data_IF_405395112710
#
_entry.id   IF_405395112710
#
_cell.length_a   1.000
_cell.length_b   1.000
_cell.length_c   1.000
_cell.angle_alpha   90.00
_cell.angle_beta   90.00
_cell.angle_gamma   90.00
#
_symmetry.space_group_name_H-M   'P 1'
#
loop_
_entity.id
_entity.type
_entity.pdbx_description
1 polymer ?
#
# COMPACT_ATOMS: atom_id res chain seq x y z
N UNK A 1 0.78 21.29 18.23
CA UNK A 1 0.23 20.06 18.04
C UNK A 1 -0.02 19.28 16.78
N UNK A 2 -0.19 19.69 16.08
CA UNK A 2 0.44 19.16 14.51
C UNK A 2 1.52 19.59 13.87
N UNK A 3 2.58 20.13 14.97
CA UNK A 3 3.91 20.50 13.86
C UNK A 3 4.37 19.53 12.88
N UNK A 4 4.32 17.80 13.63
CA UNK A 4 4.88 16.50 13.18
C UNK A 4 3.99 16.56 11.75
N UNK A 5 3.79 16.95 10.35
CA UNK A 5 3.11 16.53 9.47
C UNK A 5 3.80 15.29 9.33
N UNK A 6 3.65 15.06 7.70
CA UNK A 6 4.65 13.27 7.37
C UNK A 6 5.90 13.60 7.00
N UNK A 7 6.77 13.32 8.38
CA UNK A 7 8.05 13.36 8.43
C UNK A 7 9.22 12.15 8.00
N UNK A 8 10.50 12.24 8.00
CA UNK A 8 10.76 11.02 7.64
C UNK A 8 10.56 9.70 8.73
N UNK A 9 10.53 10.34 10.07
CA UNK A 9 10.56 9.05 11.17
C UNK A 9 9.30 9.00 11.10
N UNK A 10 8.35 9.62 11.01
CA UNK A 10 7.18 9.10 10.99
C UNK A 10 6.93 8.20 10.01
N UNK A 11 7.91 8.23 8.60
CA UNK A 11 7.41 7.23 7.41
C UNK A 11 8.21 5.90 7.94
N UNK A 12 8.83 5.84 8.83
CA UNK A 12 9.66 4.55 9.26
C UNK A 12 8.81 3.78 10.24
N UNK A 13 7.64 4.41 10.49
CA UNK A 13 6.80 3.46 11.67
C UNK A 13 5.77 2.63 10.41
N UNK A 14 4.89 1.81 11.29
CA UNK A 14 3.92 0.90 10.08
C UNK A 14 3.12 1.83 10.37
N UNK A 15 2.78 2.51 10.73
CA UNK A 15 1.15 3.37 11.16
C UNK A 15 1.48 4.91 9.48
N UNK A 16 3.24 5.62 9.51
CA UNK A 16 3.19 5.98 8.95
C UNK A 16 3.35 5.91 7.41
N UNK A 17 3.96 4.74 7.58
CA UNK A 17 4.27 4.06 6.15
C UNK A 17 3.02 3.52 5.47
N UNK A 18 2.11 3.20 5.91
CA UNK A 18 0.48 2.58 5.74
C UNK A 18 -0.48 3.74 5.38
N UNK A 19 -0.57 4.55 6.11
CA UNK A 19 -1.45 6.16 5.47
C UNK A 19 -0.43 6.45 4.34
N UNK A 20 0.55 6.42 4.16
CA UNK A 20 1.87 7.12 2.99
C UNK A 20 1.05 6.24 1.60
N UNK A 21 1.39 4.93 1.51
CA UNK A 21 0.87 3.90 0.94
C UNK A 21 -1.04 3.81 0.74
N UNK A 22 -1.86 4.03 1.63
CA UNK A 22 -3.32 4.47 1.69
C UNK A 22 -3.26 5.70 0.27
N UNK A 23 -2.70 6.69 1.03
CA UNK A 23 -3.26 7.74 0.67
C UNK A 23 -2.83 7.94 -0.86
N UNK A 24 -1.27 7.13 -1.62
CA UNK A 24 -1.18 6.79 -2.81
C UNK A 24 -1.64 6.40 -3.58
N UNK A 25 -1.92 5.06 -2.92
CA UNK A 25 -2.90 4.21 -3.66
C UNK A 25 -4.47 4.51 -4.02
N UNK A 26 -5.42 5.21 -3.02
CA UNK A 26 -6.45 5.80 -3.32
C UNK A 26 -6.48 6.93 -4.13
N UNK A 27 -5.66 8.01 -4.57
CA UNK A 27 -5.28 8.51 -5.64
C UNK A 27 -4.41 7.66 -7.30
N UNK A 28 -4.11 6.82 -6.56
CA UNK A 28 -3.60 6.43 -8.12
C UNK A 28 -5.00 5.11 -8.64
N UNK A 29 -5.58 4.21 -8.17
CA UNK A 29 -6.45 3.26 -8.61
C UNK A 29 -6.89 4.04 -9.13
N UNK A 30 -7.45 5.05 -9.35
CA UNK A 30 -8.81 5.60 -10.34
C UNK A 30 -8.18 5.62 -11.83
N UNK A 31 -6.87 5.94 -11.68
CA UNK A 31 -5.93 6.01 -13.30
C UNK A 31 -5.62 4.77 -13.72
N UNK A 32 -5.21 3.82 -12.94
CA UNK A 32 -4.48 2.32 -12.74
C UNK A 32 -5.90 1.64 -13.31
N UNK A 33 -6.79 1.47 -12.70
CA UNK A 33 -7.92 1.14 -12.96
C UNK A 33 -8.59 1.17 -14.86
N UNK A 34 -8.23 2.45 -15.01
CA UNK A 34 -8.97 2.99 -16.22
C UNK A 34 -8.23 2.52 -17.22
N UNK A 35 -6.68 2.20 -17.34
CA UNK A 35 -5.77 1.77 -17.85
C UNK A 35 -5.75 0.48 -18.44
N UNK A 36 -5.47 -0.24 -16.97
CA UNK A 36 -4.66 -1.61 -17.16
C UNK A 36 -5.94 -2.56 -16.55
N UNK A 37 -7.11 -2.20 -15.78
CA UNK A 37 -8.41 -2.89 -15.14
C UNK A 37 -7.94 -3.15 -13.84
N UNK A 38 -8.29 -3.79 -13.00
CA UNK A 38 -8.62 -3.99 -11.75
C UNK A 38 -7.05 -4.67 -11.02
N UNK A 39 -7.01 -6.05 -11.58
CA UNK A 39 -6.17 -6.74 -11.25
C UNK A 39 -4.25 -6.26 -11.10
N UNK A 40 -4.46 -5.19 -12.04
CA UNK A 40 -3.19 -4.66 -11.67
C UNK A 40 -3.14 -3.79 -10.73
N UNK A 41 -4.09 -2.97 -10.35
CA UNK A 41 -4.20 -2.39 -8.97
C UNK A 41 -3.89 -3.26 -8.12
N UNK A 42 -3.88 -3.98 -8.13
CA UNK A 42 -3.50 -4.94 -7.01
C UNK A 42 -2.05 -5.11 -6.77
N UNK A 43 -1.47 -5.81 -8.18
CA UNK A 43 0.14 -5.79 -8.32
C UNK A 43 1.04 -4.60 -8.09
N UNK A 44 0.42 -3.88 -8.34
CA UNK A 44 0.81 -2.22 -8.38
C UNK A 44 0.93 -1.89 -6.96
N UNK A 45 -0.37 -2.01 -6.38
CA UNK A 45 -0.05 -1.50 -4.56
C UNK A 45 0.95 -2.28 -3.75
N UNK A 46 1.02 -3.81 -4.37
CA UNK A 46 1.83 -4.67 -3.52
C UNK A 46 3.36 -4.01 -3.55
N UNK A 47 3.70 -4.05 -5.32
CA UNK A 47 5.02 -3.42 -5.43
C UNK A 47 5.53 -1.96 -5.13
N UNK A 48 4.38 -0.90 -4.67
CA UNK A 48 4.28 0.43 -4.43
C UNK A 48 4.69 0.35 -2.79
N UNK A 49 3.87 -0.95 -1.73
CA UNK A 49 4.41 -0.98 -0.50
C UNK A 49 5.53 -1.41 -0.20
N UNK A 50 6.03 -2.73 -0.96
CA UNK A 50 7.35 -3.19 -0.53
C UNK A 50 8.59 -2.57 -1.80
N UNK A 51 8.43 -1.58 -2.03
CA UNK A 51 9.77 -0.57 -2.51
C UNK A 51 9.27 1.05 -1.19
N UNK A 52 8.36 0.87 -1.09
CA UNK A 52 8.42 2.51 0.28
C UNK A 52 8.95 1.36 1.55
N UNK A 53 8.12 0.61 1.82
CA UNK A 53 8.80 -0.27 3.21
C UNK A 53 10.20 -0.77 2.80
N UNK A 54 10.47 -1.30 1.90
CA UNK A 54 12.35 -1.26 1.90
C UNK A 54 13.07 0.24 2.24
N UNK A 55 12.35 1.09 1.52
CA UNK A 55 13.44 2.40 1.73
C UNK A 55 13.16 2.93 2.84
N UNK A 56 12.18 3.15 3.25
CA UNK A 56 11.63 3.82 4.92
C UNK A 56 12.31 2.79 6.01
N UNK A 57 11.55 1.59 6.07
CA UNK A 57 11.79 0.81 7.28
C UNK A 57 13.18 0.84 7.67
N UNK A 58 13.74 0.91 8.36
CA UNK A 58 14.95 0.68 8.83
C UNK A 58 15.10 -0.65 9.83
N UNK A 59 16.01 -1.39 8.92
CA UNK A 59 16.18 -2.79 9.20
C UNK A 59 17.89 -2.98 8.97
N UNK A 60 18.19 -4.30 9.71
CA UNK A 60 19.46 -4.51 9.69
C UNK A 60 19.48 -5.38 8.53
N UNK A 61 20.36 -5.50 7.99
CA UNK A 61 20.52 -6.56 6.10
C UNK A 61 20.94 -7.96 6.82
N UNK A 62 20.60 -8.31 7.69
CA UNK A 62 19.60 -9.91 8.22
C UNK A 62 19.08 -10.20 7.61
N UNK A 63 19.04 -11.63 7.17
CA UNK A 63 17.91 -12.33 6.57
C UNK A 63 16.39 -12.46 7.46
N UNK A 64 16.50 -11.94 8.62
CA UNK A 64 15.04 -11.91 9.54
C UNK A 64 14.40 -10.42 8.96
N UNK A 65 15.41 -9.63 8.91
CA UNK A 65 15.00 -8.22 8.58
C UNK A 65 14.52 -8.23 7.35
N UNK A 66 14.94 -8.57 5.98
CA UNK A 66 14.37 -8.73 4.90
C UNK A 66 12.71 -9.55 4.78
N UNK A 67 12.87 -10.75 5.50
CA UNK A 67 11.36 -11.50 5.73
C UNK A 67 10.16 -10.75 6.36
N UNK A 68 10.64 -9.60 7.24
CA UNK A 68 9.96 -8.85 8.51
C UNK A 68 9.27 -7.29 7.00
N UNK A 69 10.59 -7.19 6.44
CA UNK A 69 9.60 -6.09 5.43
C UNK A 69 8.62 -6.88 4.84
N UNK A 70 8.88 -7.83 4.02
CA UNK A 70 8.50 -8.71 3.29
C UNK A 70 6.75 -8.82 4.02
N UNK A 71 6.33 -9.36 4.77
CA UNK A 71 5.37 -9.49 6.07
C UNK A 71 4.44 -7.98 6.10
N UNK A 72 5.48 -6.84 6.08
CA UNK A 72 5.11 -5.62 6.33
C UNK A 72 4.64 -5.20 5.48
N UNK A 73 5.15 -5.59 4.22
CA UNK A 73 4.53 -4.51 2.82
C UNK A 73 3.41 -5.55 2.46
N UNK A 74 3.31 -6.68 3.08
CA UNK A 74 2.08 -6.89 2.36
C UNK A 74 1.02 -7.17 2.90
N UNK A 75 1.34 -6.48 4.92
CA UNK A 75 -0.15 -6.26 6.04
C UNK A 75 -0.54 -4.66 5.15
N UNK A 76 0.37 -3.81 4.92
CA UNK A 76 0.47 -2.28 4.20
C UNK A 76 -0.38 -2.69 2.70
N UNK A 77 -0.01 -3.40 1.92
CA UNK A 77 -0.55 -3.68 0.77
C UNK A 77 -2.62 -3.61 0.96
N UNK A 78 -2.64 -4.76 2.06
CA UNK A 78 -4.11 -5.38 2.72
C UNK A 78 -4.84 -3.93 3.13
N UNK A 79 -3.96 -3.38 3.95
CA UNK A 79 -4.43 -2.20 4.59
C UNK A 79 -5.24 -1.42 3.45
N UNK A 80 -4.33 -1.09 2.75
CA UNK A 80 -4.01 0.30 1.23
C UNK A 80 -5.15 -0.08 0.05
N UNK A 81 -5.35 -1.20 0.14
CA UNK A 81 -6.60 -1.34 -0.92
C UNK A 81 -7.60 -0.95 -0.87
N UNK A 82 -7.99 -0.70 0.81
CA UNK A 82 -9.04 -0.77 1.31
C UNK A 82 -10.24 -2.06 1.12
N UNK A 83 -10.72 -2.61 2.96
CA UNK A 83 -11.57 -3.46 2.78
C UNK A 83 -13.23 -3.28 2.04
N UNK A 84 -13.54 -2.31 1.83
CA UNK A 84 -14.49 -1.94 0.82
C UNK A 84 -14.50 -2.51 -0.24
N UNK A 85 -13.45 -1.86 -1.37
CA UNK A 85 -13.38 -2.62 -2.59
C UNK A 85 -13.13 -4.30 -2.76
N UNK A 86 -12.52 -5.21 -1.92
CA UNK A 86 -12.43 -6.43 -1.46
C UNK A 86 -13.78 -7.46 -1.43
N UNK A 87 -14.68 -6.50 0.26
CA UNK A 87 -15.88 -6.86 0.53
C UNK A 87 -16.95 -6.80 -0.24
N UNK A 88 -17.00 -5.63 -1.04
CA UNK A 88 -17.74 -5.01 -1.81
C UNK A 88 -18.46 -5.76 -3.43
N UNK A 89 -16.92 -6.08 -4.08
CA UNK A 89 -17.22 -6.20 -5.46
C UNK A 89 -15.88 -6.93 -5.78
N UNK A 90 -15.24 -8.59 -5.05
CA UNK A 90 -13.81 -8.88 -4.94
C UNK A 90 -13.96 -9.34 -6.75
N UNK A 91 -14.80 -9.46 -7.36
CA UNK A 91 -15.23 -9.28 -9.04
C UNK A 91 -15.65 -8.49 -9.34
N UNK A 92 -15.24 -7.32 -9.79
CA UNK A 92 -16.01 -6.00 -10.40
C UNK A 92 -16.67 -6.15 -12.05
N UNK A 93 -18.05 -7.09 -11.19
CA UNK A 93 -19.37 -7.10 -12.35
C UNK A 93 -19.83 -5.79 -12.45
N UNK A 94 -18.52 -4.65 -12.94
CA UNK A 94 -19.84 -3.49 -13.40
C UNK A 94 -20.63 -3.76 -14.65
N UNK A 95 -21.54 -4.35 -14.26
CA UNK A 95 -23.06 -4.55 -15.00
C UNK A 95 -23.34 -3.37 -15.47
N UNK A 96 -22.58 -2.82 -16.22
CA UNK A 96 -23.27 -1.23 -16.62
C UNK A 96 -24.77 -1.93 -17.60
N UNK A 97 -25.50 -1.58 -16.67
CA UNK A 97 -26.80 -1.53 -17.02
C UNK A 97 -26.98 0.53 -17.11
#
# INVERSE_FOLDING_TARGET
MFEDFMTGDMLTTFAGLTTAVIVIVQFTKSVVKKRFGDYFVRIYTFLLSLILTFIFFKHDNSLQGIILVVINSMMITIASMGGYEMIADPMAQKVRR
#
